data_IF_695028416976
#
_entry.id   IF_695028416976
#
_cell.length_a   1.000
_cell.length_b   1.000
_cell.length_c   1.000
_cell.angle_alpha   90.00
_cell.angle_beta   90.00
_cell.angle_gamma   90.00
#
_symmetry.space_group_name_H-M   'P 1'
#
loop_
_entity.id
_entity.type
_entity.pdbx_description
1 polymer ?
#
# COMPACT_ATOMS: atom_id res chain seq x y z
N UNK A 1 8.00 11.63 -23.33
CA UNK A 1 9.35 11.54 -23.08
C UNK A 1 9.14 10.31 -22.91
N UNK A 2 10.59 9.76 -22.86
CA UNK A 2 11.14 8.20 -22.76
C UNK A 2 11.85 8.38 -21.15
N UNK A 3 11.72 7.33 -20.30
CA UNK A 3 12.38 7.60 -18.55
C UNK A 3 12.47 6.27 -18.38
N UNK A 4 13.96 6.32 -17.84
CA UNK A 4 14.50 5.25 -17.01
C UNK A 4 14.06 5.25 -15.26
N UNK A 5 13.52 4.06 -14.96
CA UNK A 5 13.21 4.24 -13.85
C UNK A 5 14.03 2.95 -12.77
N UNK A 6 14.56 3.13 -12.01
CA UNK A 6 15.38 2.03 -11.12
C UNK A 6 14.93 1.91 -9.47
N UNK A 7 15.11 1.25 -8.81
CA UNK A 7 15.20 0.87 -7.65
C UNK A 7 16.40 -0.07 -6.62
N UNK A 8 16.90 0.39 -6.10
CA UNK A 8 17.62 -0.30 -4.64
C UNK A 8 17.60 -0.46 -3.72
N UNK A 9 17.09 -1.20 -3.04
CA UNK A 9 17.13 -1.61 -1.42
C UNK A 9 18.11 -1.19 -0.26
N UNK A 10 19.39 -1.21 -0.30
CA UNK A 10 20.30 -0.55 0.19
C UNK A 10 21.23 0.40 -0.02
N UNK A 11 22.30 1.05 0.69
CA UNK A 11 23.08 2.27 0.67
C UNK A 11 24.49 1.24 -0.30
N UNK A 12 24.31 -0.27 -0.06
CA UNK A 12 25.64 -0.48 -0.50
C UNK A 12 25.20 -1.15 -2.00
N UNK A 13 24.30 -0.90 -2.50
CA UNK A 13 23.82 -1.87 -3.72
C UNK A 13 24.52 -0.41 -4.89
N UNK A 14 25.39 -0.01 -5.51
CA UNK A 14 25.76 0.48 -6.56
C UNK A 14 25.23 0.92 -7.65
N UNK A 15 24.24 0.08 -7.73
CA UNK A 15 23.45 0.18 -8.94
C UNK A 15 24.27 0.17 -10.54
N UNK A 16 25.57 -0.50 -10.28
CA UNK A 16 26.15 -0.25 -11.38
C UNK A 16 25.88 -1.00 -12.85
N UNK A 17 24.82 -2.03 -12.88
CA UNK A 17 24.26 -2.27 -14.10
C UNK A 17 23.09 -1.20 -14.44
N UNK A 18 22.49 -0.64 -13.59
CA UNK A 18 22.17 1.00 -13.89
C UNK A 18 22.97 2.11 -14.89
N UNK A 19 24.06 2.40 -14.45
CA UNK A 19 24.97 3.15 -14.79
C UNK A 19 25.94 3.06 -16.12
N UNK A 20 25.95 1.62 -16.03
CA UNK A 20 26.33 0.75 -17.62
C UNK A 20 25.47 1.08 -18.63
N UNK A 21 24.40 1.53 -18.50
CA UNK A 21 23.78 1.84 -19.65
C UNK A 21 24.14 2.93 -20.40
N UNK A 22 24.00 3.18 -21.69
CA UNK A 22 24.65 4.60 -22.70
C UNK A 22 23.52 4.84 -23.72
N UNK A 23 22.23 4.32 -23.47
CA UNK A 23 21.22 5.01 -23.79
C UNK A 23 20.51 6.47 -23.75
N UNK A 24 19.86 7.06 -24.27
CA UNK A 24 19.65 8.08 -24.03
C UNK A 24 18.12 8.33 -23.55
N UNK A 25 18.02 9.01 -22.38
CA UNK A 25 16.65 8.98 -21.93
C UNK A 25 16.58 10.59 -21.57
N UNK A 26 15.20 10.67 -21.24
CA UNK A 26 14.79 12.20 -20.86
C UNK A 26 15.16 13.00 -19.74
N UNK A 27 14.43 11.54 -19.28
CA UNK A 27 14.62 11.69 -17.20
C UNK A 27 15.26 10.18 -16.73
N UNK A 28 16.28 10.05 -15.87
CA UNK A 28 16.52 9.12 -15.00
C UNK A 28 15.87 9.49 -13.65
N UNK A 29 15.39 8.19 -13.15
CA UNK A 29 14.47 8.30 -11.29
C UNK A 29 15.07 7.60 -11.06
N UNK A 30 15.33 7.10 -9.55
CA UNK A 30 16.32 6.27 -8.88
C UNK A 30 16.26 6.37 -7.35
N UNK A 31 15.16 5.39 -6.76
CA UNK A 31 14.57 5.15 -5.62
C UNK A 31 15.48 4.35 -5.44
N UNK A 32 16.17 4.55 -3.29
CA UNK A 32 16.96 3.84 -2.58
C UNK A 32 15.99 3.72 -1.59
N UNK A 33 15.31 2.77 -1.80
CA UNK A 33 13.93 2.66 -0.12
C UNK A 33 14.22 1.24 -0.79
N UNK A 34 13.45 0.14 0.65
CA UNK A 34 12.61 -0.91 0.62
C UNK A 34 11.85 -1.57 -0.55
N UNK A 35 12.14 -2.72 -0.90
CA UNK A 35 11.17 -3.12 -2.16
C UNK A 35 9.69 -3.28 -1.30
N UNK A 36 9.86 -3.05 -0.55
CA UNK A 36 8.42 -3.23 0.49
C UNK A 36 7.41 -1.94 0.59
N UNK A 37 8.14 -0.63 -0.27
CA UNK A 37 7.25 0.25 -0.20
C UNK A 37 6.56 0.01 -2.04
N UNK A 38 5.86 1.00 -2.13
CA UNK A 38 4.57 0.38 -3.18
C UNK A 38 5.53 1.36 -4.06
N UNK A 39 4.90 1.41 -5.37
CA UNK A 39 5.83 1.89 -6.72
C UNK A 39 5.30 3.49 -5.82
N UNK A 40 3.94 3.55 -6.53
CA UNK A 40 3.40 5.32 -5.84
C UNK A 40 3.97 6.53 -4.64
N UNK A 41 4.33 5.00 -3.71
CA UNK A 41 4.89 6.05 -2.18
C UNK A 41 6.24 5.88 -2.31
N UNK A 42 7.11 5.69 -3.49
CA UNK A 42 8.39 6.06 -3.21
C UNK A 42 8.71 7.59 -3.60
N UNK A 43 10.01 8.08 -3.07
CA UNK A 43 9.66 9.52 -3.67
C UNK A 43 10.04 9.97 -5.11
N UNK A 44 10.44 9.27 -5.84
CA UNK A 44 11.02 9.25 -7.49
C UNK A 44 9.76 8.88 -7.88
N UNK A 45 9.33 7.69 -7.23
CA UNK A 45 7.77 6.82 -8.03
C UNK A 45 6.89 8.01 -7.90
N UNK A 46 6.39 8.90 -6.93
CA UNK A 46 5.53 9.99 -6.61
C UNK A 46 5.54 11.19 -7.64
N UNK A 47 6.99 11.32 -8.32
CA UNK A 47 7.74 12.18 -9.51
C UNK A 47 6.98 11.71 -10.75
N UNK A 48 7.52 10.59 -10.78
CA UNK A 48 7.02 9.90 -12.02
C UNK A 48 5.47 9.65 -12.51
N UNK A 49 4.68 8.76 -11.26
CA UNK A 49 3.40 9.03 -11.33
C UNK A 49 2.69 10.41 -11.96
N UNK A 50 2.95 11.22 -11.05
CA UNK A 50 2.56 13.16 -11.71
C UNK A 50 3.04 13.36 -13.18
N UNK A 51 4.37 12.86 -13.47
CA UNK A 51 4.35 12.63 -15.21
C UNK A 51 3.66 12.00 -15.75
N UNK A 52 3.21 11.05 -15.26
CA UNK A 52 2.22 10.14 -16.20
C UNK A 52 0.99 10.69 -16.47
N UNK A 53 0.05 10.71 -14.79
CA UNK A 53 -1.04 11.75 -14.78
C UNK A 53 -1.25 12.67 -16.03
N UNK A 54 0.09 13.14 -15.99
CA UNK A 54 0.16 14.81 -16.74
C UNK A 54 -0.09 14.60 -18.36
N UNK A 55 0.03 12.97 -18.87
CA UNK A 55 0.40 12.84 -20.19
C UNK A 55 1.82 12.95 -20.49
N UNK A 56 2.58 13.41 -20.27
CA UNK A 56 4.46 13.67 -20.52
C UNK A 56 5.11 12.31 -20.73
N UNK A 57 4.59 10.74 -20.34
CA UNK A 57 5.43 9.76 -20.48
C UNK A 57 5.12 8.89 -21.99
N UNK A 58 5.89 8.65 -22.56
CA UNK A 58 5.55 7.80 -23.22
C UNK A 58 5.99 6.42 -23.44
N UNK A 59 7.22 6.42 -22.77
CA UNK A 59 8.30 4.88 -22.14
C UNK A 59 8.41 5.02 -20.81
N UNK A 60 8.22 3.75 -20.00
CA UNK A 60 9.32 3.84 -19.06
C UNK A 60 10.02 2.82 -19.20
N UNK A 61 11.28 2.66 -19.03
CA UNK A 61 12.28 1.36 -19.01
C UNK A 61 12.96 1.32 -17.95
N UNK A 62 13.16 -0.37 -17.62
CA UNK A 62 13.12 -0.82 -15.72
C UNK A 62 14.11 -2.28 -16.57
N UNK A 63 15.01 -2.07 -15.08
CA UNK A 63 15.56 -3.43 -15.37
C UNK A 63 15.29 -5.03 -15.44
N UNK A 64 14.28 -4.40 -14.29
CA UNK A 64 13.31 -5.95 -14.66
C UNK A 64 12.07 -5.32 -13.50
N UNK A 65 11.37 -6.50 -13.70
CA UNK A 65 9.95 -6.29 -13.22
C UNK A 65 10.30 -5.80 -11.35
N UNK A 66 10.77 -6.43 -10.50
CA UNK A 66 10.58 -6.10 -9.12
C UNK A 66 11.20 -4.72 -8.85
N UNK A 67 11.56 -3.68 -10.21
CA UNK A 67 11.81 -2.32 -9.48
C UNK A 67 10.59 -1.41 -9.49
N UNK A 68 9.52 -2.21 -9.91
CA UNK A 68 8.13 -1.18 -10.17
C UNK A 68 7.11 -1.72 -9.21
N UNK A 69 7.52 -3.37 -8.35
CA UNK A 69 6.55 -3.30 -7.34
C UNK A 69 7.14 -3.45 -6.41
N UNK A 70 6.10 -3.62 -5.24
CA UNK A 70 6.97 -4.18 -3.99
C UNK A 70 6.51 -6.15 -3.95
N UNK A 71 5.66 -6.76 -4.62
CA UNK A 71 5.40 -7.95 -4.94
C UNK A 71 4.94 -8.18 -6.10
N UNK A 72 4.71 -9.43 -6.61
CA UNK A 72 4.09 -9.58 -7.30
C UNK A 72 2.99 -9.21 -7.63
N UNK A 73 1.91 -9.11 -7.29
CA UNK A 73 0.61 -8.26 -7.19
C UNK A 73 0.91 -6.40 -7.34
N UNK A 74 1.27 -6.08 -6.48
CA UNK A 74 1.83 -4.56 -6.98
C UNK A 74 2.36 -4.57 -8.32
N UNK A 75 3.35 -5.45 -8.97
CA UNK A 75 3.69 -5.18 -10.65
C UNK A 75 2.94 -4.96 -11.43
N UNK A 76 1.82 -6.36 -11.25
CA UNK A 76 0.68 -6.09 -12.14
C UNK A 76 0.20 -5.29 -12.41
N UNK A 77 -0.33 -4.79 -10.95
CA UNK A 77 -1.27 -3.42 -10.79
C UNK A 77 -0.72 -2.09 -11.40
N UNK A 78 0.79 -1.89 -11.34
CA UNK A 78 1.16 -1.41 -12.03
C UNK A 78 1.19 -1.09 -13.20
N UNK A 79 1.31 -2.34 -13.83
CA UNK A 79 1.84 -2.74 -15.38
C UNK A 79 0.26 -2.37 -16.07
N UNK A 80 -0.78 -2.84 -15.48
CA UNK A 80 -1.92 -2.80 -15.64
C UNK A 80 -2.48 -1.07 -15.96
N UNK A 81 -2.07 -0.30 -14.44
CA UNK A 81 -2.50 1.12 -14.64
C UNK A 81 -0.60 2.03 -15.62
N UNK A 82 0.00 1.33 -16.18
CA UNK A 82 0.57 1.66 -17.25
C UNK A 82 0.33 1.68 -18.45
N UNK A 83 -0.58 0.19 -18.69
CA UNK A 83 -1.38 -0.37 -19.76
C UNK A 83 -2.70 0.81 -20.03
N UNK A 84 -3.37 1.26 -19.37
CA UNK A 84 -4.34 1.81 -19.43
C UNK A 84 -4.02 3.23 -19.40
N UNK A 85 -3.07 4.04 -18.94
CA UNK A 85 -2.37 5.04 -19.28
C UNK A 85 -1.76 5.15 -20.93
N UNK A 86 -1.98 4.28 -21.69
CA UNK A 86 -1.22 3.92 -22.87
C UNK A 86 0.63 3.93 -22.97
N UNK A 87 1.33 3.81 -21.93
CA UNK A 87 2.21 3.74 -22.06
C UNK A 87 3.32 2.71 -22.17
N UNK A 88 4.40 2.71 -23.02
CA UNK A 88 5.32 1.68 -23.40
C UNK A 88 5.88 1.61 -22.27
N UNK A 89 6.25 -0.02 -21.96
CA UNK A 89 7.03 -0.13 -20.73
C UNK A 89 8.13 -1.33 -21.40
N UNK A 90 9.81 -1.06 -21.16
CA UNK A 90 10.60 -1.80 -21.25
C UNK A 90 11.27 -2.19 -20.63
N UNK A 91 12.07 -3.80 -20.45
CA UNK A 91 12.52 -4.42 -18.95
C UNK A 91 13.55 -4.64 -19.88
N UNK A 92 14.55 -4.50 -19.72
CA UNK A 92 16.01 -4.68 -20.29
C UNK A 92 16.59 -5.64 -19.61
N UNK A 93 16.80 -6.79 -19.12
CA UNK A 93 17.21 -7.92 -18.30
C UNK A 93 16.52 -9.21 -19.70
N UNK A 94 15.31 -8.70 -19.82
CA UNK A 94 14.24 -9.83 -21.13
C UNK A 94 14.04 -9.18 -22.13
N UNK A 95 14.88 -8.15 -22.15
CA UNK A 95 14.66 -7.49 -24.17
C UNK A 95 13.21 -7.37 -24.07
N UNK A 96 12.27 -7.03 -23.01
CA UNK A 96 10.95 -7.14 -23.81
C UNK A 96 10.35 -5.77 -23.79
N UNK A 97 9.39 -5.73 -24.80
CA UNK A 97 8.72 -4.39 -24.78
C UNK A 97 7.11 -4.83 -24.81
N UNK A 98 6.48 -3.65 -23.96
CA UNK A 98 5.21 -3.62 -24.37
C UNK A 98 4.19 -3.58 -25.50
N UNK A 99 5.08 -2.55 -26.40
CA UNK A 99 4.84 -2.33 -27.63
C UNK A 99 5.82 -1.67 -28.15
N UNK A 100 6.53 -3.28 -29.08
CA UNK A 100 7.24 -2.28 -29.95
C UNK A 100 6.44 -2.06 -30.97
N UNK A 101 7.20 -1.36 -31.44
CA UNK A 101 6.26 -0.11 -32.93
C UNK A 101 5.01 0.32 -32.34
N UNK A 102 4.78 0.59 -31.05
CA UNK A 102 3.40 1.11 -30.98
C UNK A 102 2.02 -0.20 -30.62
N UNK A 103 2.49 -1.34 -31.37
CA UNK A 103 1.80 -2.47 -31.51
C UNK A 103 1.72 -3.47 -30.59
N UNK A 104 0.80 -3.74 -29.24
CA UNK A 104 1.04 -4.48 -28.12
C UNK A 104 1.22 -6.04 -28.47
N UNK A 105 2.19 -5.83 -27.63
CA UNK A 105 2.91 -7.21 -27.08
C UNK A 105 2.39 -8.59 -27.02
N UNK A 106 2.15 -9.32 -28.05
CA UNK A 106 1.45 -10.54 -27.34
C UNK A 106 2.33 -11.57 -26.50
N UNK A 107 3.67 -11.72 -26.72
CA UNK A 107 4.27 -12.28 -25.60
C UNK A 107 3.77 -11.62 -24.06
N UNK A 108 4.00 -10.34 -24.31
CA UNK A 108 3.54 -9.28 -23.20
C UNK A 108 2.60 -9.98 -22.10
N UNK A 109 1.60 -9.53 -23.01
CA UNK A 109 0.27 -10.15 -22.79
C UNK A 109 0.02 -11.86 -21.65
N UNK A 110 0.98 -12.50 -22.39
CA UNK A 110 1.13 -13.58 -22.04
C UNK A 110 2.00 -13.82 -20.88
N UNK A 111 3.14 -12.85 -20.30
CA UNK A 111 4.10 -13.01 -19.18
C UNK A 111 3.26 -12.45 -18.26
N UNK A 112 2.25 -11.46 -18.64
CA UNK A 112 0.97 -11.15 -17.61
C UNK A 112 0.23 -11.68 -16.95
N UNK A 113 -0.13 -12.80 -17.60
CA UNK A 113 -1.53 -13.25 -17.53
C UNK A 113 -0.84 -14.57 -16.73
N UNK A 114 0.60 -15.54 -17.19
CA UNK A 114 1.44 -15.72 -15.88
C UNK A 114 1.78 -15.67 -14.34
N UNK A 115 2.42 -14.16 -14.73
CA UNK A 115 2.56 -13.17 -13.67
C UNK A 115 1.28 -13.07 -12.43
N UNK A 116 -0.12 -13.30 -13.02
CA UNK A 116 -1.47 -12.77 -12.50
C UNK A 116 -1.47 -14.32 -11.87
N UNK A 117 -1.53 -15.23 -12.75
CA UNK A 117 -1.76 -16.86 -11.80
C UNK A 117 -0.77 -17.28 -10.75
N UNK A 118 0.64 -16.96 -11.49
CA UNK A 118 1.46 -16.99 -10.00
C UNK A 118 0.98 -15.95 -8.71
N UNK A 119 0.76 -14.80 -9.06
CA UNK A 119 0.54 -14.28 -7.91
C UNK A 119 -1.11 -14.52 -7.04
N UNK A 120 -1.76 -15.20 -7.64
CA UNK A 120 -3.38 -16.05 -7.05
C UNK A 120 -2.58 -17.40 -6.21
N UNK A 121 -1.78 -18.21 -6.77
CA UNK A 121 -1.38 -19.27 -6.31
C UNK A 121 -0.76 -18.54 -5.08
N UNK A 122 0.42 -17.76 -4.81
CA UNK A 122 0.90 -17.43 -3.83
C UNK A 122 0.28 -16.87 -2.87
N UNK A 123 -0.91 -15.79 -3.15
CA UNK A 123 -2.14 -15.78 -2.13
C UNK A 123 -2.92 -16.83 -1.67
N UNK A 124 -3.26 -18.04 -2.10
CA UNK A 124 -4.01 -19.22 -1.88
C UNK A 124 -2.89 -20.15 -0.69
N UNK A 125 -1.88 -19.63 -0.90
CA UNK A 125 -0.64 -20.53 0.19
C UNK A 125 -0.50 -20.14 1.05
N UNK A 126 -0.72 -18.35 1.08
CA UNK A 126 -0.62 -17.59 2.04
C UNK A 126 -1.75 -17.52 3.18
N UNK A 127 -2.96 -18.07 2.17
CA UNK A 127 -4.40 -18.07 3.32
C UNK A 127 -4.30 -19.45 3.83
N UNK A 128 -3.81 -20.46 3.26
CA UNK A 128 -3.64 -22.02 3.56
C UNK A 128 -2.44 -21.89 4.95
N UNK A 129 -1.34 -21.20 4.81
CA UNK A 129 -0.87 -21.24 5.98
C UNK A 129 -1.27 -20.77 6.80
N UNK A 130 -1.68 -19.61 6.93
CA UNK A 130 -2.54 -18.62 7.83
C UNK A 130 -3.50 -19.16 8.44
N UNK A 131 -4.49 -20.26 7.82
CA UNK A 131 -5.61 -21.02 8.52
C UNK A 131 -4.76 -22.01 9.17
N UNK A 132 -3.94 -23.28 8.56
CA UNK A 132 -3.25 -24.03 9.41
C UNK A 132 -2.72 -23.29 10.65
N UNK A 133 -2.01 -22.40 11.06
CA UNK A 133 -1.19 -21.59 11.82
C UNK A 133 -2.01 -21.32 12.96
N UNK A 134 -3.36 -20.59 12.48
CA UNK A 134 -4.52 -19.94 13.23
C UNK A 134 -4.93 -21.37 14.15
N UNK A 135 -5.26 -22.50 13.55
CA UNK A 135 -5.41 -24.00 13.42
C UNK A 135 -4.71 -24.37 14.69
N UNK A 136 -3.71 -24.53 14.83
CA UNK A 136 -2.29 -25.22 16.09
C UNK A 136 -2.56 -24.20 17.12
N UNK A 137 -2.25 -22.85 16.31
CA UNK A 137 -2.67 -22.38 18.01
C UNK A 137 -3.86 -21.93 18.44
N UNK A 138 -4.70 -22.58 17.88
CA UNK A 138 -6.13 -22.44 18.96
C UNK A 138 -5.75 -23.79 19.52
N UNK A 139 -5.34 -25.30 18.34
CA UNK A 139 -5.20 -26.55 19.21
C UNK A 139 -4.20 -26.39 20.53
N UNK A 140 -3.11 -25.66 20.70
CA UNK A 140 -2.24 -25.49 21.55
C UNK A 140 -2.71 -24.38 22.94
N UNK A 141 -4.12 -24.07 23.04
CA UNK A 141 -4.81 -23.72 23.94
C UNK A 141 -4.62 -21.99 23.82
N UNK A 142 -4.28 -21.34 22.79
CA UNK A 142 -4.55 -20.11 21.83
C UNK A 142 -5.94 -19.78 21.76
N UNK A 143 -6.21 -18.37 22.22
CA UNK A 143 -7.19 -17.57 21.96
C UNK A 143 -7.12 -17.10 20.98
N UNK A 144 -8.33 -16.79 19.92
CA UNK A 144 -8.15 -15.64 18.86
C UNK A 144 -8.94 -14.35 18.76
N UNK A 145 -8.55 -13.36 18.75
CA UNK A 145 -8.86 -11.93 18.87
C UNK A 145 -8.43 -11.78 19.65
N UNK A 146 -9.07 -10.65 19.91
CA UNK A 146 -8.62 -9.39 21.30
C UNK A 146 -8.51 -10.38 23.10
N UNK A 147 -7.10 -9.95 23.54
CA UNK A 147 -7.20 -10.65 25.05
C UNK A 147 -8.04 -10.20 25.47
N UNK A 148 -8.88 -11.14 26.67
CA UNK A 148 -9.66 -10.93 27.32
C UNK A 148 -8.97 -10.35 28.43
N UNK A 149 -10.14 -8.99 28.52
CA UNK A 149 -9.77 -7.90 29.85
C UNK A 149 -8.48 -6.66 29.43
N UNK A 150 -8.25 -6.66 27.64
CA UNK A 150 -7.44 -5.56 27.13
C UNK A 150 -8.17 -5.17 27.18
N UNK A 151 -8.47 -3.77 27.79
CA UNK A 151 -9.64 -2.35 27.71
C UNK A 151 -8.16 -1.22 27.62
N UNK A 152 -8.73 -0.63 26.48
CA UNK A 152 -7.66 0.71 26.12
C UNK A 152 -7.98 1.40 27.73
N UNK A 153 -6.72 2.05 28.13
CA UNK A 153 -6.79 2.71 29.42
C UNK A 153 -7.74 3.94 29.01
N UNK A 154 -8.44 3.91 30.16
CA UNK A 154 -9.16 4.86 30.49
C UNK A 154 -9.25 6.57 30.16
N UNK A 155 -7.64 6.75 30.46
CA UNK A 155 -7.12 8.14 30.32
C UNK A 155 -6.62 8.10 28.74
N UNK A 156 -6.24 6.96 28.03
CA UNK A 156 -5.87 7.49 26.70
C UNK A 156 -7.20 7.72 26.15
N UNK A 157 -8.37 6.76 26.52
CA UNK A 157 -9.74 6.88 25.46
C UNK A 157 -10.03 8.63 25.82
N UNK A 158 -10.79 8.71 26.92
CA UNK A 158 -10.87 10.23 27.15
C UNK A 158 -10.15 11.59 26.20
N UNK A 159 -8.46 11.13 26.17
CA UNK A 159 -7.85 12.31 25.32
C UNK A 159 -8.25 11.98 23.89
N UNK A 160 -8.98 11.08 23.23
CA UNK A 160 -8.99 11.19 21.98
C UNK A 160 -10.00 12.35 21.19
N UNK A 161 -9.67 13.19 20.39
CA UNK A 161 -10.33 14.16 19.73
C UNK A 161 -12.13 13.79 20.09
N UNK A 162 -12.30 12.89 19.64
CA UNK A 162 -14.21 12.40 19.57
C UNK A 162 -14.52 12.68 21.14
N UNK A 163 -13.59 11.94 21.88
CA UNK A 163 -13.90 11.65 23.79
C UNK A 163 -14.32 13.12 23.56
N UNK A 164 -13.37 14.17 23.86
CA UNK A 164 -13.08 15.06 23.95
C UNK A 164 -14.39 16.07 23.65
N UNK A 165 -14.63 16.09 21.99
CA UNK A 165 -16.50 16.16 21.63
C UNK A 165 -16.92 16.32 22.35
N UNK A 166 -17.19 14.49 23.39
CA UNK A 166 -18.22 14.25 23.77
C UNK A 166 -18.16 15.02 24.68
N UNK A 167 -17.00 15.13 25.83
CA UNK A 167 -17.17 15.74 27.28
C UNK A 167 -17.68 17.06 27.04
N UNK A 168 -17.20 17.73 25.82
CA UNK A 168 -17.91 19.37 25.41
C UNK A 168 -19.39 19.06 25.77
N UNK A 169 -20.25 18.31 24.96
CA UNK A 169 -21.21 17.95 24.42
C UNK A 169 -22.02 17.62 26.16
N UNK A 170 -21.48 17.15 26.66
CA UNK A 170 -22.06 16.50 28.19
C UNK A 170 -21.92 17.52 29.01
N UNK A 171 -21.02 18.28 28.99
CA UNK A 171 -20.76 19.72 29.94
C UNK A 171 -21.80 20.60 29.61
N UNK A 172 -22.10 20.82 28.23
CA UNK A 172 -23.50 21.90 27.73
C UNK A 172 -24.99 21.31 28.09
N UNK A 173 -25.07 19.98 28.64
CA UNK A 173 -26.48 19.38 29.59
C UNK A 173 -27.00 18.94 27.43
N UNK A 174 -26.65 18.61 26.65
CA UNK A 174 -27.05 18.06 25.55
C UNK A 174 -27.17 16.69 25.43
N UNK A 175 -28.18 16.22 24.75
CA UNK A 175 -28.67 14.70 24.89
C UNK A 175 -27.35 13.63 24.60
N UNK A 176 -27.83 12.59 24.62
CA UNK A 176 -26.71 11.40 24.11
C UNK A 176 -26.52 11.44 22.62
N UNK A 177 -27.66 11.82 21.68
CA UNK A 177 -28.07 11.51 20.02
C UNK A 177 -27.50 12.57 19.75
N UNK A 178 -28.00 14.02 20.51
CA UNK A 178 -26.98 15.23 19.64
C UNK A 178 -25.45 15.28 19.94
N UNK A 179 -25.04 14.74 21.22
CA UNK A 179 -23.47 14.29 21.07
C UNK A 179 -23.39 13.71 20.17
N UNK A 180 -23.82 11.95 20.15
CA UNK A 180 -23.23 11.34 18.83
C UNK A 180 -23.41 11.48 17.54
N UNK A 181 -24.70 12.72 17.27
CA UNK A 181 -24.18 13.49 15.76
C UNK A 181 -22.88 14.48 15.81
N UNK A 182 -22.76 15.08 16.75
CA UNK A 182 -21.51 16.15 16.83
C UNK A 182 -20.51 15.56 16.67
N UNK A 183 -20.03 14.36 17.77
CA UNK A 183 -19.03 13.78 17.81
C UNK A 183 -18.48 13.19 16.91
N UNK A 184 -19.65 12.43 15.71
CA UNK A 184 -19.65 11.24 15.06
C UNK A 184 -19.08 10.03 15.47
N UNK A 185 -20.26 10.11 16.45
CA UNK A 185 -19.98 8.60 17.77
C UNK A 185 -21.12 8.21 17.80
N UNK A 186 -20.88 6.65 18.29
CA UNK A 186 -21.81 5.74 18.57
C UNK A 186 -22.49 6.05 20.08
N UNK A 187 -23.88 5.93 19.85
CA UNK A 187 -24.82 5.95 21.35
C UNK A 187 -23.81 5.31 22.84
N UNK A 188 -23.63 4.42 22.21
CA UNK A 188 -22.36 3.44 23.25
C UNK A 188 -21.06 3.83 23.34
N UNK A 189 -20.41 4.35 22.32
CA UNK A 189 -19.20 5.20 22.88
C UNK A 189 -19.57 6.71 23.64
N UNK A 190 -20.75 7.06 23.35
CA UNK A 190 -21.40 8.27 24.74
C UNK A 190 -21.42 8.00 25.71
N UNK A 191 -22.41 6.91 25.92
CA UNK A 191 -22.63 6.16 27.61
C UNK A 191 -21.19 5.76 27.66
N UNK A 192 -20.17 5.18 27.42
CA UNK A 192 -18.71 4.99 27.93
C UNK A 192 -17.99 6.19 28.19
N UNK A 193 -17.89 7.10 27.40
CA UNK A 193 -17.24 8.70 27.97
C UNK A 193 -18.61 9.48 29.28
N UNK A 194 -19.71 8.87 29.59
CA UNK A 194 -20.17 9.36 30.32
C UNK A 194 -19.93 8.09 31.73
N UNK A 195 -19.51 7.26 31.70
CA UNK A 195 -19.63 6.27 32.53
C UNK A 195 -18.24 6.42 33.04
N UNK A 196 -17.47 6.84 32.40
CA UNK A 196 -15.48 7.11 32.53
C UNK A 196 -15.72 7.97 33.84
N UNK A 197 -16.39 9.89 33.60
CA UNK A 197 -16.67 10.45 33.72
C UNK A 197 -17.29 10.53 35.26
N UNK A 198 -18.20 9.73 35.58
CA UNK A 198 -19.23 9.41 36.79
C UNK A 198 -18.24 9.32 37.84
N UNK A 199 -17.98 7.93 37.23
CA UNK A 199 -16.51 7.01 37.72
C UNK A 199 -15.42 8.39 38.89
N UNK A 200 -15.25 8.93 38.19
CA UNK A 200 -13.93 9.64 38.44
C UNK A 200 -14.76 11.01 39.07
N UNK A 201 -15.51 11.87 39.17
CA UNK A 201 -16.48 12.43 40.11
C UNK A 201 -17.28 12.28 41.68
N UNK A 202 -16.54 10.69 41.77
CA UNK A 202 -16.96 10.40 42.86
C UNK A 202 -15.40 9.96 43.38
#
# INVERSE_FOLDING_TARGET
MRIKYNRVSTLQQSGNRFTADNENYDKVFFDKVSGSVAFKDRPDGIKLTKLIEAGKVEEIVIEEFSRIGRNTGDVINVLSWLEEKGINVTVRNLGLKSRPNGVKNPIWKMISSVMSSLYEMELENIKERTAVGRMVYVQNGGKLGRPSGSSENDKLFLEKPASQQIIKGLKKGLTIREIGKISNSSTKTVMKVKKILDIKSL
#
